data_IF_667179562185
#
_entry.id   IF_667179562185
#
_cell.length_a   1.000
_cell.length_b   1.000
_cell.length_c   1.000
_cell.angle_alpha   90.00
_cell.angle_beta   90.00
_cell.angle_gamma   90.00
#
_symmetry.space_group_name_H-M   'P 1'
#
loop_
_entity.id
_entity.type
_entity.pdbx_description
1 polymer ?
#
# COMPACT_ATOMS: atom_id res chain seq x y z
N UNK A 1 -22.28 11.25 24.20
CA UNK A 1 -20.53 11.43 24.08
C UNK A 1 -20.59 12.71 24.48
N UNK A 2 -19.87 13.22 25.62
CA UNK A 2 -19.66 14.29 26.16
C UNK A 2 -18.57 15.41 24.56
N UNK A 3 -19.82 16.08 23.89
CA UNK A 3 -19.56 16.91 22.53
C UNK A 3 -18.64 18.08 23.37
N UNK A 4 -18.17 18.24 24.35
CA UNK A 4 -17.97 19.76 25.32
C UNK A 4 -15.90 19.35 24.64
N UNK A 5 -15.21 18.12 24.41
CA UNK A 5 -13.95 17.97 24.09
C UNK A 5 -13.37 18.27 23.00
N UNK A 6 -14.76 18.29 22.42
CA UNK A 6 -14.54 18.46 20.30
C UNK A 6 -13.72 19.31 19.95
N UNK A 7 -13.06 19.18 19.13
CA UNK A 7 -12.44 20.33 18.34
C UNK A 7 -13.34 21.08 17.01
N UNK A 8 -13.23 22.30 17.11
CA UNK A 8 -13.56 22.81 16.07
C UNK A 8 -12.37 22.86 14.54
N UNK A 9 -13.21 22.73 13.60
CA UNK A 9 -12.27 22.22 12.39
C UNK A 9 -10.92 23.10 12.33
N UNK A 10 -11.10 24.37 12.70
CA UNK A 10 -9.81 25.41 12.17
C UNK A 10 -8.59 25.02 13.01
N UNK A 11 -8.52 24.06 14.67
CA UNK A 11 -7.85 23.59 15.66
C UNK A 11 -7.32 22.52 14.34
N UNK A 12 -7.60 21.77 13.72
CA UNK A 12 -6.80 20.77 13.10
C UNK A 12 -6.46 21.15 11.64
N UNK A 13 -6.68 22.04 11.30
CA UNK A 13 -6.34 22.61 9.97
C UNK A 13 -4.86 22.16 9.25
N UNK A 14 -4.04 22.51 10.35
CA UNK A 14 -2.48 22.52 9.91
C UNK A 14 -2.16 21.61 9.75
N UNK A 15 -3.12 20.40 10.98
CA UNK A 15 -2.59 18.66 10.88
C UNK A 15 -2.98 18.55 9.51
N UNK A 16 -4.33 18.71 8.59
CA UNK A 16 -5.22 18.35 7.50
C UNK A 16 -4.12 18.57 6.53
N UNK A 17 -3.41 20.14 6.36
CA UNK A 17 -2.70 20.59 5.35
C UNK A 17 -1.32 19.90 5.57
N UNK A 18 -0.79 19.16 6.87
CA UNK A 18 0.59 18.09 6.53
C UNK A 18 0.46 16.83 5.96
N UNK A 19 -0.90 16.27 6.58
CA UNK A 19 -1.87 15.08 5.33
C UNK A 19 -1.57 15.01 3.94
N UNK A 20 -2.50 15.94 3.94
CA UNK A 20 -2.75 16.18 1.99
C UNK A 20 -1.65 17.01 1.47
N UNK A 21 -0.72 17.48 1.82
CA UNK A 21 0.17 17.49 1.05
C UNK A 21 1.50 17.31 1.19
N UNK A 22 2.28 16.77 2.38
CA UNK A 22 3.55 16.58 2.98
C UNK A 22 2.89 14.60 2.67
N UNK A 23 2.53 14.37 3.98
CA UNK A 23 2.97 12.78 4.32
C UNK A 23 2.44 11.62 3.68
N UNK A 24 1.22 12.39 2.88
CA UNK A 24 0.46 11.54 2.25
C UNK A 24 1.06 11.08 1.12
N UNK A 25 1.51 12.39 0.00
CA UNK A 25 1.82 12.52 -0.98
C UNK A 25 3.19 11.64 -1.15
N UNK A 26 3.93 11.78 -0.06
CA UNK A 26 5.50 11.65 0.12
C UNK A 26 5.66 9.91 -0.06
N UNK A 27 4.24 9.22 0.56
CA UNK A 27 4.33 8.07 1.28
C UNK A 27 3.95 7.22 -0.31
N UNK A 28 3.05 8.31 -1.49
CA UNK A 28 2.46 7.73 -2.41
C UNK A 28 3.47 7.50 -3.43
N UNK A 29 4.38 8.58 -3.46
CA UNK A 29 5.56 8.84 -4.43
C UNK A 29 6.23 7.25 -3.94
N UNK A 30 6.93 6.92 -3.05
CA UNK A 30 7.72 5.94 -2.36
C UNK A 30 6.87 4.81 -3.25
N UNK A 31 5.63 4.75 -2.71
CA UNK A 31 5.27 3.02 -2.95
C UNK A 31 4.88 3.04 -4.80
N UNK A 32 4.90 3.86 -5.24
CA UNK A 32 4.54 3.92 -6.86
C UNK A 32 6.44 3.60 -7.68
N UNK A 33 7.12 3.94 -7.01
CA UNK A 33 8.33 4.07 -6.93
C UNK A 33 9.07 2.17 -7.00
N UNK A 34 8.58 2.14 -5.86
CA UNK A 34 8.88 0.63 -5.10
C UNK A 34 8.10 -0.95 -6.29
N UNK A 35 6.59 -0.27 -6.17
CA UNK A 35 5.94 -0.95 -7.69
C UNK A 35 6.75 -0.97 -9.09
N UNK A 36 6.72 0.07 -9.30
CA UNK A 36 7.79 0.24 -10.68
C UNK A 36 8.92 -0.79 -10.65
N UNK A 37 9.75 -0.52 -9.57
CA UNK A 37 10.96 -1.34 -9.25
C UNK A 37 11.17 -3.09 -9.19
N UNK A 38 9.43 -3.30 -8.17
CA UNK A 38 8.90 -4.84 -8.38
C UNK A 38 9.02 -5.60 -9.80
N UNK A 39 8.31 -4.43 -10.61
CA UNK A 39 8.08 -4.86 -11.80
C UNK A 39 9.42 -5.12 -12.88
N UNK A 40 9.51 -4.21 -12.73
CA UNK A 40 11.49 -4.08 -13.14
C UNK A 40 12.38 -5.60 -12.85
N UNK A 41 12.51 -6.05 -11.44
CA UNK A 41 13.18 -6.92 -11.23
C UNK A 41 12.72 -8.01 -11.17
N UNK A 42 11.53 -8.41 -11.35
CA UNK A 42 10.43 -9.48 -11.79
C UNK A 42 10.78 -9.57 -13.47
N UNK A 43 11.25 -8.85 -14.12
CA UNK A 43 11.53 -9.12 -15.76
C UNK A 43 13.25 -9.69 -15.84
N UNK A 44 14.02 -8.77 -15.68
CA UNK A 44 14.56 -8.98 -15.37
C UNK A 44 15.28 -10.39 -14.57
N UNK A 45 14.86 -10.85 -13.84
CA UNK A 45 14.71 -12.43 -13.40
C UNK A 45 15.85 -12.20 -11.92
N UNK A 46 15.91 -11.05 -11.33
CA UNK A 46 16.83 -10.34 -9.81
C UNK A 46 16.02 -10.73 -8.74
N UNK A 47 16.32 -11.81 -8.38
CA UNK A 47 14.90 -12.24 -7.25
C UNK A 47 15.48 -11.51 -5.94
N UNK A 48 16.53 -11.58 -5.44
CA UNK A 48 17.33 -10.68 -3.98
C UNK A 48 16.43 -9.30 -4.39
N UNK A 49 17.20 -8.53 -5.44
CA UNK A 49 16.44 -7.49 -5.27
C UNK A 49 14.58 -7.43 -5.51
N UNK A 50 14.15 -8.18 -6.43
CA UNK A 50 12.93 -7.90 -6.23
C UNK A 50 12.25 -8.39 -4.75
N UNK A 51 12.82 -9.55 -3.85
CA UNK A 51 12.66 -9.60 -2.39
C UNK A 51 12.75 -8.38 -1.61
N UNK A 52 13.57 -7.53 -1.45
CA UNK A 52 14.06 -6.14 -0.85
C UNK A 52 13.05 -5.97 -1.64
N UNK A 53 12.68 -4.97 -2.52
CA UNK A 53 11.72 -4.14 -3.10
C UNK A 53 10.08 -4.40 -2.45
N UNK A 54 10.17 -5.34 -2.63
CA UNK A 54 8.54 -6.28 -1.72
C UNK A 54 8.42 -5.89 -0.55
N UNK A 55 9.77 -6.31 0.62
CA UNK A 55 9.57 -5.61 1.77
C UNK A 55 9.76 -4.23 1.75
N UNK A 56 10.27 -3.55 1.18
CA UNK A 56 10.01 -1.76 1.39
C UNK A 56 9.10 -1.17 0.94
N UNK A 57 7.94 -2.01 -0.35
CA UNK A 57 6.96 -1.56 -0.34
C UNK A 57 5.61 -2.17 0.44
N UNK A 58 5.97 -2.96 1.23
CA UNK A 58 5.03 -3.89 1.96
C UNK A 58 5.05 -2.61 2.94
N UNK A 59 5.93 -2.22 3.72
CA UNK A 59 6.36 -1.33 5.23
C UNK A 59 5.62 0.54 4.25
N UNK A 60 5.78 0.61 3.64
CA UNK A 60 5.28 1.83 2.62
C UNK A 60 3.48 1.96 3.05
N UNK A 61 3.22 0.81 1.97
CA UNK A 61 1.61 0.55 2.37
C UNK A 61 1.23 0.26 3.83
N UNK A 62 2.09 -0.18 4.82
CA UNK A 62 1.43 -0.21 6.47
C UNK A 62 1.45 1.28 6.23
N UNK A 63 2.57 2.05 6.27
CA UNK A 63 2.57 3.70 6.67
C UNK A 63 1.25 4.22 6.12
N UNK A 64 0.95 3.95 5.02
CA UNK A 64 0.03 5.41 4.48
C UNK A 64 -1.53 4.49 5.25
N UNK A 65 -1.64 2.83 5.01
CA UNK A 65 -2.20 2.46 6.60
C UNK A 65 -2.79 3.36 7.53
N UNK A 66 -1.55 3.39 8.27
CA UNK A 66 -1.61 4.38 9.43
C UNK A 66 -1.87 5.98 9.59
N UNK A 67 -1.32 6.28 8.40
CA UNK A 67 -1.97 7.84 7.77
C UNK A 67 -3.48 7.57 7.55
N UNK A 68 -3.91 7.04 7.14
CA UNK A 68 -5.25 6.61 7.66
C UNK A 68 -6.43 6.27 7.92
N UNK A 69 -5.47 5.52 9.48
CA UNK A 69 -5.87 5.56 10.81
C UNK A 69 -5.97 6.78 11.74
N UNK A 70 -4.54 7.71 11.56
CA UNK A 70 -4.64 9.07 12.38
C UNK A 70 -5.68 9.56 11.72
N UNK A 71 -6.08 9.93 10.45
CA UNK A 71 -7.36 10.84 9.96
C UNK A 71 -8.51 10.31 10.66
N UNK A 72 -8.35 8.96 10.51
CA UNK A 72 -9.74 8.43 11.23
C UNK A 72 -10.37 8.95 12.96
N UNK A 73 -8.60 9.05 13.40
CA UNK A 73 -8.57 9.04 14.31
C UNK A 73 -8.72 10.65 15.06
N UNK A 74 -8.47 11.04 13.87
CA UNK A 74 -8.45 13.20 14.36
C UNK A 74 -9.86 13.68 13.70
N UNK A 75 -10.48 12.38 12.84
CA UNK A 75 -12.20 12.95 12.41
C UNK A 75 -13.03 12.55 13.87
N UNK A 76 -12.79 11.80 14.51
CA UNK A 76 -13.05 11.85 15.89
C UNK A 76 -13.24 12.91 16.69
N UNK A 77 -12.46 13.38 16.29
CA UNK A 77 -12.33 14.77 17.78
C UNK A 77 -13.02 15.72 17.01
N UNK A 78 -12.99 16.05 15.93
CA UNK A 78 -13.90 16.98 15.47
C UNK A 78 -15.29 17.03 15.70
N UNK A 79 -16.02 18.68 15.75
CA UNK A 79 -17.15 18.63 16.14
C UNK A 79 -17.98 17.96 14.85
N UNK A 80 -19.49 17.49 15.19
CA UNK A 80 -19.94 16.85 14.13
C UNK A 80 -20.85 18.05 13.23
N UNK A 81 -20.99 19.49 13.23
CA UNK A 81 -21.13 20.47 12.18
C UNK A 81 -19.89 20.30 11.66
N UNK A 82 -18.92 20.62 11.47
CA UNK A 82 -17.57 20.39 11.05
C UNK A 82 -17.46 19.14 10.37
N UNK A 83 -17.25 17.93 10.83
CA UNK A 83 -16.96 16.75 10.00
C UNK A 83 -17.27 16.44 8.66
N UNK A 84 -18.75 16.91 7.90
CA UNK A 84 -18.89 17.20 6.76
C UNK A 84 -18.03 17.71 5.96
N UNK A 85 -17.70 19.00 6.57
CA UNK A 85 -16.21 19.43 5.77
C UNK A 85 -15.13 19.37 5.64
N UNK A 86 -14.69 18.40 6.69
CA UNK A 86 -13.57 17.43 7.51
C UNK A 86 -13.32 16.15 6.31
N UNK A 87 -14.42 15.55 5.97
CA UNK A 87 -14.58 14.73 4.71
C UNK A 87 -14.20 15.06 3.82
N UNK A 88 -14.78 16.37 3.31
CA UNK A 88 -14.62 17.01 2.05
C UNK A 88 -12.88 17.09 1.48
N UNK A 89 -12.27 18.08 2.79
CA UNK A 89 -10.70 18.21 3.08
C UNK A 89 -10.12 17.11 2.70
N UNK A 90 -10.38 15.74 3.14
CA UNK A 90 -9.63 14.55 2.98
C UNK A 90 -9.86 13.73 2.41
N UNK A 91 -11.16 13.54 1.32
CA UNK A 91 -11.55 12.58 0.55
C UNK A 91 -10.84 12.21 -0.29
N UNK A 92 -10.06 13.44 -0.93
CA UNK A 92 -8.92 13.01 -2.30
C UNK A 92 -7.89 12.01 -1.75
N UNK A 93 -7.41 12.56 -0.53
CA UNK A 93 -6.12 11.73 0.13
C UNK A 93 -6.16 10.53 0.24
N UNK A 94 -7.83 10.07 0.96
CA UNK A 94 -8.05 9.05 1.22
C UNK A 94 -8.43 8.15 0.39
N UNK A 95 -9.10 8.30 -1.09
CA UNK A 95 -9.20 7.78 -2.10
C UNK A 95 -8.01 7.50 -3.09
N UNK A 96 -6.91 8.64 -2.74
CA UNK A 96 -5.65 8.56 -3.27
C UNK A 96 -5.05 7.25 -2.95
N UNK A 97 -5.19 6.92 -1.29
CA UNK A 97 -4.06 6.05 -0.46
C UNK A 97 -4.91 4.50 -1.11
N UNK A 98 -6.17 4.58 -0.77
CA UNK A 98 -6.99 3.36 -1.14
C UNK A 98 -6.59 2.35 -2.30
N UNK A 99 -6.69 3.43 -3.49
CA UNK A 99 -6.52 2.98 -4.53
C UNK A 99 -4.66 2.85 -4.42
N UNK A 100 -3.68 3.59 -4.10
CA UNK A 100 -2.42 3.15 -4.42
C UNK A 100 -2.18 2.04 -3.82
N UNK A 101 -2.54 1.48 -2.52
CA UNK A 101 -2.86 0.34 -1.42
C UNK A 101 -3.41 -0.94 -2.07
N UNK A 102 -4.33 -0.80 -3.10
CA UNK A 102 -5.13 -1.72 -3.62
C UNK A 102 -4.02 -2.35 -5.11
N UNK A 103 -3.65 -1.16 -5.77
CA UNK A 103 -3.06 -1.31 -6.66
C UNK A 103 -1.11 -1.77 -6.65
N UNK A 104 -1.14 -1.67 -5.39
CA UNK A 104 0.51 -2.77 -4.97
C UNK A 104 -0.20 -3.72 -4.48
N UNK A 105 -1.16 -4.32 -3.90
CA UNK A 105 -1.88 -5.46 -3.36
C UNK A 105 -1.80 -6.39 -4.69
N UNK A 106 -2.07 -5.63 -5.44
CA UNK A 106 -2.67 -6.45 -7.13
C UNK A 106 -1.66 -7.00 -7.84
N UNK A 107 -0.19 -6.05 -7.63
CA UNK A 107 0.79 -6.39 -8.16
C UNK A 107 1.71 -7.90 -7.51
N UNK A 108 1.67 -7.32 -5.84
CA UNK A 108 2.15 -8.84 -5.46
C UNK A 108 1.24 -9.70 -5.35
N UNK A 109 0.31 -10.08 -5.70
CA UNK A 109 -0.31 -11.33 -5.97
C UNK A 109 -0.30 -11.73 -7.19
N UNK A 110 -0.02 -10.93 -8.46
CA UNK A 110 0.53 -11.60 -9.42
C UNK A 110 1.95 -11.69 -9.72
N UNK A 111 2.87 -11.59 -9.01
CA UNK A 111 4.04 -12.14 -8.80
C UNK A 111 4.09 -12.81 -7.93
N UNK A 112 3.55 -13.15 -7.00
CA UNK A 112 3.47 -14.76 -6.03
C UNK A 112 3.01 -15.64 -7.27
N UNK A 113 2.33 -15.53 -7.79
CA UNK A 113 1.41 -16.37 -8.69
C UNK A 113 2.57 -16.64 -9.78
N UNK A 114 2.97 -15.61 -10.41
CA UNK A 114 3.98 -16.16 -11.44
C UNK A 114 5.52 -17.00 -10.50
N UNK A 115 5.83 -16.82 -9.14
CA UNK A 115 7.19 -17.23 -8.84
C UNK A 115 6.29 -18.78 -8.90
N UNK A 116 5.63 -18.81 -7.91
CA UNK A 116 5.11 -20.46 -7.72
C UNK A 116 5.05 -21.39 -9.03
N UNK A 117 4.03 -20.58 -9.72
CA UNK A 117 4.21 -20.94 -11.42
C UNK A 117 5.91 -21.57 -11.65
N UNK A 118 6.59 -20.30 -11.82
CA UNK A 118 8.10 -21.12 -12.27
C UNK A 118 8.74 -21.90 -11.32
N UNK A 119 8.15 -22.40 -10.63
CA UNK A 119 8.71 -23.40 -9.48
C UNK A 119 7.89 -24.84 -9.58
N UNK A 120 7.07 -24.85 -10.13
CA UNK A 120 6.31 -26.10 -10.80
C UNK A 120 6.57 -26.53 -11.78
N UNK A 121 6.95 -25.89 -12.90
CA UNK A 121 7.79 -25.78 -13.97
C UNK A 121 9.01 -26.75 -13.59
N UNK A 122 9.70 -26.23 -13.18
CA UNK A 122 11.08 -26.79 -12.97
C UNK A 122 11.06 -27.95 -11.67
N UNK A 123 10.22 -28.49 -11.11
CA UNK A 123 10.08 -29.73 -10.51
C UNK A 123 9.33 -30.65 -11.77
N UNK A 124 9.16 -30.38 -12.23
CA UNK A 124 8.11 -31.31 -13.27
C UNK A 124 9.36 -31.85 -13.86
N UNK A 125 10.29 -31.20 -14.78
CA UNK A 125 11.18 -31.33 -15.80
C UNK A 125 12.35 -32.39 -15.15
N UNK A 126 12.10 -32.37 -13.87
CA UNK A 126 12.77 -33.52 -13.21
C UNK A 126 12.80 -34.96 -12.77
N UNK A 127 11.70 -35.13 -13.52
CA UNK A 127 11.36 -36.80 -13.83
C UNK A 127 11.65 -37.35 -15.07
N UNK A 128 12.98 -37.98 -15.19
CA UNK A 128 13.85 -38.80 -16.13
C UNK A 128 13.24 -40.22 -15.89
N UNK A 129 12.38 -40.41 -17.58
CA UNK A 129 11.94 -41.78 -17.60
C UNK A 129 12.91 -42.60 -17.26
N UNK A 130 12.64 -43.85 -16.46
CA UNK A 130 13.91 -44.85 -16.33
C UNK A 130 13.37 -45.98 -17.28
N UNK A 131 13.91 -45.93 -18.56
CA UNK A 131 13.65 -46.52 -20.08
C UNK A 131 14.04 -48.15 -19.24
N UNK A 132 12.97 -49.09 -19.13
CA UNK A 132 12.57 -50.20 -18.50
C UNK A 132 13.38 -51.22 -19.64
N UNK A 133 14.44 -51.83 -19.96
CA UNK A 133 15.31 -53.11 -20.46
C UNK A 133 14.74 -54.16 -20.28
N UNK A 134 13.72 -54.51 -20.87
CA UNK A 134 13.86 -56.33 -20.52
C UNK A 134 14.85 -57.02 -21.76
#
# INVERSE_FOLDING_TARGET
MDESNKLPLKRVELSLTKFNEVAIPHHLDLLRQHKANIIKYEQAGELARLRSEQTHARRVAAQLGALLGELDALRRQVRAPDVPRFDRLTQRSRDLTLRAIMDYLGVIERSCIALVRSAQTRTRCGEIPIVGSL
#
